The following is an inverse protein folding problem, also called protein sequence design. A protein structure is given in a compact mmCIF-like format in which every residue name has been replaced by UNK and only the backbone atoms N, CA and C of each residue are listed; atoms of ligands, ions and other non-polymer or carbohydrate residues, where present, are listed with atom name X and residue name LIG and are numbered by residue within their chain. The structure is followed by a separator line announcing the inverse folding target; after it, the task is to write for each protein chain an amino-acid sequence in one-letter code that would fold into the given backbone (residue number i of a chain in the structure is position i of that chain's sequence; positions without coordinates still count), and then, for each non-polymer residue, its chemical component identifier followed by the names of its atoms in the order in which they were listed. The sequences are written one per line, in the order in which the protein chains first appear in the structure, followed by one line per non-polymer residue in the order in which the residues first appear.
data_IF_648774871249
#
_entry.id   IF_648774871249
#
_cell.length_a   1.000
_cell.length_b   1.000
_cell.length_c   1.000
_cell.angle_alpha   90.00
_cell.angle_beta   90.00
_cell.angle_gamma   90.00
#
_symmetry.space_group_name_H-M   'P 1'
#
loop_
_entity.id
_entity.type
_entity.pdbx_description
1 polymer ?
#
# COMPACT_ATOMS: atom_id res chain seq x y z
N UNK A 1 22.66 2.05 9.71
CA UNK A 1 21.35 2.32 11.00
C UNK A 1 21.41 1.08 12.18
N UNK A 2 21.66 1.92 13.16
CA UNK A 2 21.69 1.13 14.77
C UNK A 2 20.61 0.55 15.40
N UNK A 3 19.38 1.40 14.69
CA UNK A 3 18.16 1.21 15.71
C UNK A 3 16.78 0.31 14.60
N UNK A 4 16.23 0.03 15.16
CA UNK A 4 15.58 -1.17 14.88
C UNK A 4 14.34 -0.70 14.53
N UNK A 5 13.79 -0.07 13.02
CA UNK A 5 12.84 0.85 13.39
C UNK A 5 12.20 -0.16 11.70
N UNK A 6 10.86 0.43 11.15
CA UNK A 6 10.06 0.09 10.20
C UNK A 6 10.53 1.04 8.96
N UNK A 7 10.48 2.70 9.55
CA UNK A 7 10.86 3.42 8.64
C UNK A 7 12.43 3.24 7.68
N UNK A 8 13.33 2.24 8.48
CA UNK A 8 13.98 2.05 7.84
C UNK A 8 14.35 1.05 6.09
N UNK A 9 13.32 0.70 5.87
CA UNK A 9 13.11 -0.16 4.64
C UNK A 9 12.85 0.58 3.45
N UNK A 10 12.23 2.14 3.68
CA UNK A 10 12.57 3.57 2.90
C UNK A 10 13.51 4.32 2.66
N UNK A 11 14.61 4.06 3.51
CA UNK A 11 15.59 4.84 3.71
C UNK A 11 16.56 4.92 1.74
N UNK A 12 16.76 5.90 1.33
CA UNK A 12 17.27 5.96 -0.22
C UNK A 12 18.69 5.60 -0.12
N UNK A 13 19.10 4.67 0.13
CA UNK A 13 20.46 3.97 -0.49
C UNK A 13 21.08 4.59 -1.64
N UNK A 14 22.32 5.10 -1.46
CA UNK A 14 23.20 5.23 -2.34
C UNK A 14 23.60 4.17 -3.20
N UNK A 15 23.03 3.20 -3.22
CA UNK A 15 23.58 1.39 -4.09
C UNK A 15 22.16 1.03 -4.78
N UNK A 16 21.17 2.33 -4.24
CA UNK A 16 19.94 1.70 -5.37
C UNK A 16 19.84 2.48 -6.26
N UNK A 17 20.30 2.19 -7.29
CA UNK A 17 20.45 2.70 -8.76
C UNK A 17 19.31 2.40 -10.14
N UNK A 18 18.24 1.57 -10.01
CA UNK A 18 17.75 1.66 -10.48
C UNK A 18 16.04 2.19 -10.12
N UNK A 19 15.52 3.02 -10.85
CA UNK A 19 14.00 3.13 -10.90
C UNK A 19 12.73 2.77 -10.11
N UNK A 20 12.87 1.59 -10.82
CA UNK A 20 11.65 0.35 -10.17
C UNK A 20 12.47 -0.05 -9.15
N UNK A 21 11.31 -0.28 -7.95
CA UNK A 21 11.77 -1.16 -6.39
C UNK A 21 10.76 -1.88 -5.92
N UNK A 22 11.22 -2.92 -5.52
CA UNK A 22 10.28 -4.00 -5.18
C UNK A 22 10.82 -4.15 -3.79
N UNK A 23 9.79 -3.77 -2.82
CA UNK A 23 9.68 -4.07 -1.46
C UNK A 23 9.11 -5.24 -1.09
N UNK A 24 10.02 -6.28 -0.03
CA UNK A 24 9.39 -7.21 0.09
C UNK A 24 9.66 -7.66 1.83
N UNK A 25 8.79 -8.08 2.50
CA UNK A 25 8.71 -8.66 3.41
C UNK A 25 9.49 -9.78 3.78
N UNK A 26 10.31 -10.79 4.56
CA UNK A 26 11.08 -11.58 4.73
C UNK A 26 10.75 -12.87 5.02
N UNK A 27 8.81 -13.20 4.76
CA UNK A 27 8.24 -13.98 5.25
C UNK A 27 7.14 -14.01 4.25
N UNK A 28 7.49 -14.08 2.91
CA UNK A 28 7.18 -14.01 1.71
C UNK A 28 7.43 -14.36 0.29
N UNK A 29 6.92 -15.21 -0.42
CA UNK A 29 7.75 -15.79 -1.50
C UNK A 29 6.34 -15.59 -2.75
N UNK A 30 6.40 -14.65 -3.75
CA UNK A 30 6.07 -14.53 -4.64
C UNK A 30 6.40 -15.36 -5.78
N UNK A 31 5.35 -16.02 -6.99
CA UNK A 31 5.75 -16.33 -7.80
C UNK A 31 6.69 -16.09 -9.03
N UNK A 32 7.72 -15.90 -9.64
CA UNK A 32 8.39 -15.03 -9.97
C UNK A 32 7.88 -14.52 -11.50
N UNK A 33 6.77 -15.45 -12.21
CA UNK A 33 5.72 -14.54 -13.39
C UNK A 33 4.88 -13.66 -12.61
N UNK A 34 4.23 -14.09 -11.37
CA UNK A 34 3.23 -12.93 -10.59
C UNK A 34 4.37 -11.51 -10.12
N UNK A 35 5.65 -11.89 -10.07
CA UNK A 35 6.47 -10.40 -9.84
C UNK A 35 7.02 -9.53 -11.10
N UNK A 36 7.23 -10.42 -12.28
CA UNK A 36 7.92 -10.01 -13.42
C UNK A 36 6.13 -9.15 -14.12
N UNK A 37 4.97 -9.60 -14.17
CA UNK A 37 4.05 -9.31 -14.56
C UNK A 37 3.79 -7.89 -13.61
N UNK A 38 4.17 -7.88 -12.58
CA UNK A 38 3.61 -6.77 -11.45
C UNK A 38 4.85 -5.46 -11.94
N UNK A 39 5.87 -5.96 -12.03
CA UNK A 39 6.68 -5.01 -12.82
C UNK A 39 6.53 -4.40 -14.00
N UNK A 40 6.21 -4.89 -15.09
CA UNK A 40 5.83 -4.52 -16.53
C UNK A 40 4.94 -3.84 -16.24
N UNK A 41 3.37 -4.22 -15.35
CA UNK A 41 2.58 -3.39 -15.25
C UNK A 41 3.08 -2.26 -14.85
N UNK A 42 3.67 -2.06 -13.96
CA UNK A 42 4.34 -0.89 -13.37
C UNK A 42 5.38 0.29 -14.49
N UNK A 43 6.27 -0.19 -15.10
CA UNK A 43 6.56 -0.10 -16.29
C UNK A 43 5.37 0.55 -17.85
N UNK A 44 4.77 -0.03 -18.02
CA UNK A 44 3.83 0.12 -18.82
C UNK A 44 2.97 1.83 -18.62
N UNK A 45 2.38 1.13 -17.90
CA UNK A 45 1.15 2.89 -17.35
C UNK A 45 1.56 3.02 -16.15
N UNK A 46 1.78 2.52 -14.98
CA UNK A 46 1.97 2.72 -14.06
C UNK A 46 2.95 3.22 -12.82
N UNK A 47 4.11 3.97 -13.72
CA UNK A 47 4.93 3.89 -13.02
C UNK A 47 5.49 5.67 -11.78
N UNK A 48 3.79 5.90 -11.50
CA UNK A 48 3.47 6.81 -10.59
C UNK A 48 2.92 5.76 -9.70
N UNK A 49 2.15 4.88 -10.11
CA UNK A 49 1.44 4.39 -8.64
C UNK A 49 2.33 3.19 -7.41
N UNK A 50 2.08 2.87 -7.03
CA UNK A 50 2.26 1.81 -5.91
C UNK A 50 1.16 0.56 -6.64
N UNK A 51 1.96 -0.60 -7.36
CA UNK A 51 1.49 -1.42 -7.65
C UNK A 51 1.72 -2.88 -6.95
N UNK A 52 0.74 -3.57 -6.59
CA UNK A 52 1.07 -4.58 -5.21
C UNK A 52 -0.33 -5.47 -5.56
N UNK A 53 -0.56 -6.26 -4.26
CA UNK A 53 -1.09 -7.45 -4.51
C UNK A 53 -2.57 -7.51 -3.98
N UNK A 54 -3.38 -8.13 -4.50
CA UNK A 54 -4.79 -8.17 -3.98
C UNK A 54 -5.15 -8.83 -2.55
N UNK A 55 -4.29 -9.94 -2.32
CA UNK A 55 -4.68 -10.67 -0.92
C UNK A 55 -3.60 -9.92 0.28
N UNK A 56 -2.42 -8.63 -0.41
CA UNK A 56 -2.19 -8.16 0.69
C UNK A 56 -2.45 -6.50 0.60
N UNK A 57 -3.93 -6.34 0.31
CA UNK A 57 -4.72 -4.84 0.21
C UNK A 57 -5.63 -4.69 1.23
N UNK A 58 -6.05 -3.85 1.93
CA UNK A 58 -6.80 -2.72 3.09
C UNK A 58 -7.11 -1.97 2.25
N UNK A 59 -7.97 -1.52 3.41
CA UNK A 59 -8.99 -0.22 2.61
C UNK A 59 -9.10 0.86 4.15
N UNK A 60 -9.14 1.82 4.26
CA UNK A 60 -9.97 3.25 4.81
C UNK A 60 -11.45 2.98 4.40
N UNK A 61 -11.95 3.29 5.65
CA UNK A 61 -13.57 2.93 5.67
C UNK A 61 -14.46 3.99 6.29
N UNK A 62 -14.66 5.03 5.93
CA UNK A 62 -15.62 6.15 6.97
C UNK A 62 -16.63 5.38 7.75
N UNK A 63 -16.47 5.52 8.82
CA UNK A 63 -17.64 5.13 10.20
C UNK A 63 -18.17 6.30 10.36
N UNK A 64 -19.92 6.05 10.38
CA UNK A 64 -20.76 6.85 10.44
C UNK A 64 -20.80 7.43 12.19
N UNK A 65 -19.98 7.06 12.40
CA UNK A 65 -19.99 7.47 14.14
C UNK A 65 -18.84 8.13 14.29
N UNK A 66 -18.81 9.57 14.87
CA UNK A 66 -17.63 10.76 14.59
C UNK A 66 -16.94 10.83 13.63
N UNK A 67 -17.36 10.65 12.28
CA UNK A 67 -16.82 11.07 11.35
C UNK A 67 -15.43 10.73 11.17
N UNK A 68 -15.19 9.13 11.74
CA UNK A 68 -13.69 8.66 12.25
C UNK A 68 -13.42 7.63 10.89
N UNK A 69 -12.32 7.52 10.70
CA UNK A 69 -11.89 6.12 9.29
C UNK A 69 -11.43 5.11 10.22
N UNK A 70 -11.99 4.17 9.60
CA UNK A 70 -11.52 2.52 10.35
C UNK A 70 -10.37 1.98 9.06
N UNK A 71 -9.56 1.44 9.97
CA UNK A 71 -8.89 0.37 9.05
C UNK A 71 -9.34 -0.89 9.05
N UNK A 72 -9.40 -1.36 7.90
CA UNK A 72 -10.44 -3.03 7.31
C UNK A 72 -9.16 -3.55 6.66
N UNK A 73 -8.74 -4.61 7.26
CA UNK A 73 -7.83 -5.64 6.26
C UNK A 73 -9.53 -5.92 5.15
N UNK A 74 -9.18 -6.57 3.40
CA UNK A 74 -10.12 -6.64 2.68
C UNK A 74 -10.30 -8.09 2.91
N UNK A 75 -11.34 -8.60 3.20
CA UNK A 75 -11.79 -9.92 2.77
C UNK A 75 -13.14 -9.45 1.52
N UNK A 76 -12.90 -10.03 0.80
CA UNK A 76 -13.10 -9.61 -0.95
C UNK A 76 -14.86 -9.90 -0.99
N UNK A 77 -15.34 -10.39 -0.12
CA UNK A 77 -17.35 -10.57 -0.26
C UNK A 77 -17.58 -9.71 0.96
N UNK A 78 -16.73 -8.97 2.08
CA UNK A 78 -17.50 -9.18 3.24
C UNK A 78 -17.88 -7.37 3.00
N UNK A 79 -17.04 -6.35 2.03
CA UNK A 79 -16.88 -5.38 1.75
C UNK A 79 -18.11 -4.30 0.57
N UNK A 80 -18.23 -5.04 0.18
CA UNK A 80 -19.10 -4.55 -1.24
C UNK A 80 -19.46 -6.12 -1.71
N UNK A 81 -20.86 -5.54 -2.52
CA UNK A 81 -21.93 -6.50 -3.35
C UNK A 81 -21.15 -6.50 -4.65
N UNK A 82 -20.36 -5.27 -5.12
CA UNK A 82 -19.86 -5.04 -6.55
C UNK A 82 -18.95 -5.72 -6.78
N UNK A 83 -18.13 -6.20 -5.68
CA UNK A 83 -16.62 -6.85 -6.05
C UNK A 83 -15.84 -5.67 -4.53
N UNK A 84 -14.51 -6.90 -4.83
CA UNK A 84 -12.95 -6.26 -4.44
C UNK A 84 -13.02 -4.72 -4.38
N UNK A 85 -12.76 -3.96 -3.87
CA UNK A 85 -11.61 -2.62 -3.86
C UNK A 85 -11.10 -2.29 -2.97
N UNK A 86 -9.86 -1.15 -2.97
CA UNK A 86 -9.04 -1.06 -2.59
C UNK A 86 -7.98 0.09 -2.29
N UNK A 87 -7.67 0.70 -1.23
CA UNK A 87 -7.30 1.87 -1.16
C UNK A 87 -5.54 2.14 -0.43
N UNK A 88 -5.41 0.75 0.36
CA UNK A 88 -4.03 0.28 0.60
C UNK A 88 -3.51 -0.83 -0.28
N UNK A 89 -2.13 -1.10 -0.23
CA UNK A 89 -1.64 -1.81 -0.27
C UNK A 89 -0.63 -1.99 0.14
N UNK A 90 0.00 -3.20 1.35
CA UNK A 90 0.90 -3.63 1.76
C UNK A 90 2.37 -3.30 1.34
N UNK A 91 3.67 -2.74 1.77
CA UNK A 91 5.30 -3.32 1.30
C UNK A 91 5.69 -4.46 1.12
N UNK A 92 4.95 -5.51 1.25
CA UNK A 92 4.96 -7.03 0.86
C UNK A 92 4.78 -7.14 -0.86
N UNK A 93 5.71 -7.29 -1.31
CA UNK A 93 6.27 -7.69 -2.78
C UNK A 93 5.27 -6.17 -4.01
N UNK A 94 5.57 -5.13 -2.98
CA UNK A 94 5.09 -3.98 -3.64
C UNK A 94 6.57 -2.85 -4.41
N UNK A 95 5.73 -2.87 -5.66
CA UNK A 95 6.44 -2.09 -6.82
C UNK A 95 6.36 -0.59 -6.89
N UNK A 96 7.35 0.05 -6.55
CA UNK A 96 7.12 2.10 -7.23
C UNK A 96 8.27 2.55 -7.49
N UNK A 97 8.18 4.02 -7.78
CA UNK A 97 9.35 4.73 -8.64
C UNK A 97 9.98 4.94 -6.88
N UNK A 98 11.76 4.71 -7.36
CA UNK A 98 12.22 4.97 -6.02
C UNK A 98 12.91 6.43 -5.35
N UNK A 99 11.93 7.43 -6.15
CA UNK A 99 11.81 8.87 -5.81
C UNK A 99 11.36 9.07 -4.94
N UNK A 100 10.08 7.91 -4.60
CA UNK A 100 9.40 7.48 -2.43
C UNK A 100 9.94 7.41 -1.67
N UNK A 101 11.34 6.86 -2.09
CA UNK A 101 12.18 6.61 -0.59
C UNK A 101 12.74 8.22 -0.34
N UNK A 102 13.25 9.20 -1.13
CA UNK A 102 13.38 9.91 -0.94
C UNK A 102 12.23 11.40 -0.35
N UNK A 103 11.44 10.88 -0.95
CA UNK A 103 10.08 11.76 -0.34
C UNK A 103 9.41 11.15 0.54
N UNK A 104 9.89 10.14 1.54
CA UNK A 104 9.89 9.45 2.58
C UNK A 104 10.59 9.85 3.57
N UNK A 105 12.03 9.68 3.41
CA UNK A 105 12.76 9.92 4.28
C UNK A 105 13.19 11.22 4.45
N UNK A 106 13.14 12.46 3.84
CA UNK A 106 13.35 13.65 3.22
C UNK A 106 12.06 15.25 3.47
N UNK A 107 10.96 14.60 2.74
CA UNK A 107 10.30 15.33 2.45
C UNK A 107 9.01 15.20 3.51
N UNK A 108 8.50 14.41 3.97
CA UNK A 108 7.64 13.57 4.81
C UNK A 108 7.62 14.64 6.22
N UNK A 109 6.35 15.09 6.94
CA UNK A 109 6.82 15.76 8.34
C UNK A 109 7.01 14.72 8.98
N UNK A 110 7.79 15.04 9.90
CA UNK A 110 8.54 14.36 10.51
C UNK A 110 7.99 13.31 11.56
N UNK A 111 6.73 13.85 12.48
CA UNK A 111 5.75 13.93 12.95
C UNK A 111 5.00 12.71 12.66
N UNK A 112 4.80 12.15 11.40
CA UNK A 112 4.24 11.15 10.82
C UNK A 112 6.04 9.98 11.09
N UNK A 113 6.84 9.88 10.55
CA UNK A 113 7.28 8.81 11.03
C UNK A 113 7.82 8.40 12.60
N UNK A 114 7.81 9.60 13.22
CA UNK A 114 7.87 9.78 14.96
C UNK A 114 7.00 8.36 14.81
N UNK A 115 5.60 8.83 14.47
CA UNK A 115 4.31 7.67 14.89
C UNK A 115 4.54 6.39 14.50
N UNK A 116 5.25 6.47 13.43
CA UNK A 116 5.60 5.04 12.77
C UNK A 116 6.53 4.16 14.14
N UNK A 117 7.45 5.25 14.44
CA UNK A 117 8.65 4.48 15.23
C UNK A 117 8.08 4.15 16.72
N UNK A 118 7.40 4.92 16.91
CA UNK A 118 6.50 4.83 18.17
C UNK A 118 5.56 3.89 18.62
N UNK A 119 4.44 3.62 17.76
CA UNK A 119 4.35 2.71 17.24
C UNK A 119 4.44 1.43 16.53
N UNK A 120 5.80 1.11 16.09
CA UNK A 120 6.68 0.29 15.86
C UNK A 120 5.32 -0.45 14.84
N UNK A 121 4.78 0.28 13.79
CA UNK A 121 3.29 0.21 13.23
C UNK A 121 3.15 0.97 11.81
N UNK A 122 2.72 0.48 10.80
CA UNK A 122 1.46 1.65 10.08
C UNK A 122 2.58 2.69 9.10
N UNK A 123 3.78 1.66 8.86
CA UNK A 123 4.87 2.73 7.94
C UNK A 123 4.28 2.38 6.38
N UNK A 124 3.53 1.30 6.23
CA UNK A 124 2.61 1.07 4.89
C UNK A 124 1.75 1.87 4.96
N UNK A 125 0.91 2.37 5.71
CA UNK A 125 -0.56 3.06 5.40
C UNK A 125 0.38 4.41 5.48
N UNK A 126 1.40 4.71 6.15
CA UNK A 126 2.36 5.90 6.02
C UNK A 126 2.66 6.39 4.35
N UNK A 127 3.24 5.23 4.07
CA UNK A 127 3.67 5.28 2.51
C UNK A 127 2.89 5.07 1.53
N UNK A 128 1.67 4.57 1.73
CA UNK A 128 0.24 4.86 0.86
C UNK A 128 -0.21 6.24 0.79
N UNK A 129 -0.36 6.71 1.90
CA UNK A 129 -0.68 8.24 2.07
C UNK A 129 0.40 9.13 1.06
N UNK A 130 1.49 9.13 1.55
CA UNK A 130 2.92 9.39 0.82
C UNK A 130 2.80 9.85 -0.40
N UNK A 131 2.28 8.73 -1.50
CA UNK A 131 2.33 8.27 -2.84
C UNK A 131 0.85 9.02 -2.93
N UNK A 132 0.06 8.52 -2.64
CA UNK A 132 -1.72 9.17 -3.05
C UNK A 132 -1.67 10.83 -2.55
N UNK A 133 -0.97 11.24 -1.93
CA UNK A 133 -1.04 12.70 -1.76
C UNK A 133 -0.23 13.46 -2.95
N UNK A 134 0.93 12.55 -3.70
CA UNK A 134 1.98 13.28 -4.34
C UNK A 134 0.94 12.87 -5.73
N UNK A 135 0.55 11.88 -6.17
CA UNK A 135 0.09 11.41 -7.36
C UNK A 135 -1.83 12.04 -7.77
N UNK A 136 -2.10 11.86 -6.30
CA UNK A 136 -3.82 11.81 -6.37
C UNK A 136 -4.55 10.86 -7.05
N UNK A 137 -3.79 9.64 -6.78
CA UNK A 137 -3.86 8.58 -7.35
C UNK A 137 -4.10 6.87 -6.61
N UNK A 138 -5.09 5.94 -6.81
CA UNK A 138 -4.85 5.00 -6.43
C UNK A 138 -3.50 4.38 -6.26
N UNK A 139 -3.95 2.74 -5.59
CA UNK A 139 -2.95 1.88 -5.69
C UNK A 139 -3.27 1.11 -7.02
N UNK A 140 -2.31 0.38 -7.74
CA UNK A 140 -3.05 -0.32 -8.98
C UNK A 140 -3.05 -2.12 -8.22
N UNK A 141 -3.94 -2.60 -8.11
CA UNK A 141 -4.02 -3.97 -7.92
C UNK A 141 -3.80 -5.32 -8.46
N UNK A 142 -2.97 -6.34 -8.26
CA UNK A 142 -2.59 -7.29 -9.20
C UNK A 142 -3.22 -8.46 -8.48
N UNK A 143 -4.50 -9.22 -8.93
CA UNK A 143 -5.04 -10.24 -8.64
C UNK A 143 -3.79 -11.41 -8.43
N UNK A 144 -3.10 -12.16 -7.94
CA UNK A 144 -2.32 -12.95 -7.47
C UNK A 144 -1.99 -13.58 -6.12
N UNK A 145 -2.14 -14.69 -5.97
CA UNK A 145 -1.60 -14.83 -4.31
C UNK A 145 -0.71 -15.70 -3.88
N UNK A 146 0.54 -15.49 -2.99
CA UNK A 146 1.38 -16.33 -2.63
C UNK A 146 0.99 -17.04 -1.11
N UNK A 147 1.79 -18.43 -0.60
CA UNK A 147 1.34 -18.82 0.41
C UNK A 147 2.53 -18.11 1.65
N UNK A 148 1.95 -17.56 2.62
CA UNK A 148 2.70 -16.47 3.68
C UNK A 148 3.42 -18.20 4.39
N UNK A 149 5.06 -17.71 4.46
CA UNK A 149 5.47 -18.44 6.03
C UNK A 149 5.21 -18.31 6.88
N UNK A 150 4.95 -19.06 7.67
CA UNK A 150 4.42 -18.76 9.04
C UNK A 150 5.48 -18.81 10.11
N UNK A 151 6.30 -17.79 10.23
CA UNK A 151 7.57 -16.91 10.63
C UNK A 151 7.58 -16.39 11.66
N UNK A 152 6.07 -16.39 12.25
CA UNK A 152 5.56 -15.01 13.56
C UNK A 152 5.60 -14.09 13.19
N UNK A 153 4.54 -12.60 13.14
CA UNK A 153 4.61 -11.53 12.64
C UNK A 153 3.67 -10.53 13.92
N UNK A 154 3.91 -9.02 13.25
CA UNK A 154 3.91 -8.30 13.65
C UNK A 154 1.99 -7.94 14.44
N UNK A 155 1.65 -8.65 12.98
CA UNK A 155 -0.03 -8.28 12.81
C UNK A 155 -0.73 -9.65 13.99
N UNK A 156 0.09 -10.09 14.64
CA UNK A 156 -0.15 -11.21 15.69
C UNK A 156 -0.72 -10.29 16.64
N UNK A 157 0.00 -9.61 17.44
CA UNK A 157 -0.23 -9.15 18.33
C UNK A 157 -1.96 -8.31 18.45
N UNK A 158 -2.70 -8.29 19.73
CA UNK A 158 -3.81 -7.97 19.96
C UNK A 158 -4.67 -6.77 19.67
N UNK A 159 -3.71 -5.28 19.55
CA UNK A 159 -3.58 -4.13 19.31
C UNK A 159 -3.52 -3.84 18.03
N UNK A 160 -3.19 -4.73 17.09
CA UNK A 160 -2.63 -3.96 15.73
C UNK A 160 -3.89 -3.88 14.95
N UNK A 161 -5.09 -4.18 15.07
CA UNK A 161 -5.83 -3.50 14.25
C UNK A 161 -6.26 -1.89 14.56
N UNK A 162 -6.37 -2.04 15.85
CA UNK A 162 -6.99 -0.72 16.45
C UNK A 162 -5.85 0.50 16.29
N UNK A 163 -3.85 0.09 16.53
CA UNK A 163 -3.41 0.52 15.95
C UNK A 163 -3.39 1.45 14.76
N UNK A 164 -3.64 0.62 13.45
CA UNK A 164 -3.89 0.79 12.30
C UNK A 164 -4.80 1.97 12.22
N UNK A 165 -5.95 1.78 12.86
CA UNK A 165 -7.08 2.37 12.78
C UNK A 165 -6.20 4.11 12.75
N UNK A 166 -6.00 3.75 14.59
CA UNK A 166 -5.15 5.06 15.30
C UNK A 166 -4.23 5.95 14.25
N UNK A 167 -3.08 5.37 13.56
CA UNK A 167 -2.64 5.90 12.65
C UNK A 167 -2.78 6.50 11.42
N UNK A 168 -3.92 5.94 10.63
CA UNK A 168 -4.90 6.35 9.43
C UNK A 168 -5.42 7.98 9.67
N UNK A 169 -6.53 7.92 10.96
CA UNK A 169 -6.63 8.67 11.40
C UNK A 169 -6.03 10.24 12.27
N UNK A 170 -4.67 9.66 12.37
CA UNK A 170 -3.52 10.81 12.91
C UNK A 170 -2.59 11.01 11.67
N UNK A 171 -3.13 10.25 10.47
CA UNK A 171 -2.72 10.63 9.13
C UNK A 171 -2.81 11.75 8.26
N UNK A 172 -4.50 11.88 8.91
CA UNK A 172 -5.06 12.67 8.36
C UNK A 172 -5.03 13.86 8.77
N UNK A 173 -4.92 14.06 9.84
CA UNK A 173 -4.59 15.29 10.55
C UNK A 173 -3.28 15.82 10.56
N UNK A 174 -2.58 15.10 10.15
CA UNK A 174 -0.82 15.14 9.86
C UNK A 174 -0.87 15.84 8.03
N UNK A 175 -1.50 14.88 7.19
CA UNK A 175 -1.88 15.65 5.96
C UNK A 175 -2.92 16.66 5.42
N UNK A 176 -3.55 16.88 6.76
CA UNK A 176 -4.74 17.93 6.41
C UNK A 176 -6.12 17.86 5.49
N UNK A 177 -6.22 16.23 5.94
CA UNK A 177 -7.52 15.54 5.09
C UNK A 177 -7.00 14.04 4.21
N UNK A 178 -7.91 13.26 3.55
CA UNK A 178 -7.69 12.04 3.29
C UNK A 178 -6.93 12.05 1.92
N UNK A 179 -5.68 11.76 1.74
CA UNK A 179 -4.97 11.45 -0.13
C UNK A 179 -5.33 10.12 -0.54
N UNK A 180 -5.55 9.44 0.10
CA UNK A 180 -5.93 7.82 0.14
C UNK A 180 -6.97 7.55 -1.25
N UNK A 181 -7.36 7.04 -2.31
CA UNK A 181 -8.07 6.81 -3.28
C UNK A 181 -8.42 5.62 -3.46
N UNK A 182 -9.61 5.33 -3.78
CA UNK A 182 -10.22 3.60 -3.85
C UNK A 182 -9.78 3.28 -5.55
N UNK A 183 -9.28 2.14 -5.69
CA UNK A 183 -9.44 1.71 -6.82
C UNK A 183 -10.61 0.36 -7.05
N UNK A 184 -11.17 0.08 -7.93
CA UNK A 184 -12.11 -1.08 -8.06
C UNK A 184 -11.27 -2.11 -9.27
N UNK A 185 -10.40 -1.55 -10.29
CA UNK A 185 -9.85 -2.36 -10.93
C UNK A 185 -8.37 -2.85 -10.64
N UNK A 186 -8.68 -4.53 -10.64
CA UNK A 186 -8.01 -5.39 -10.32
C UNK A 186 -7.45 -6.72 -11.52
N UNK A 187 -6.36 -6.53 -11.84
CA UNK A 187 -5.73 -7.29 -13.15
C UNK A 187 -5.20 -8.81 -12.43
N UNK A 188 -6.22 -9.29 -13.06
CA UNK A 188 -5.62 -10.75 -13.13
C UNK A 188 -4.13 -10.74 -13.49
N UNK A 189 -3.60 -11.43 -12.73
CA UNK A 189 -2.02 -11.64 -12.78
C UNK A 189 -2.03 -12.68 -14.83
N UNK A 190 -1.15 -12.15 -15.68
CA UNK A 190 -0.77 -12.85 -16.40
C UNK A 190 0.36 -13.39 -17.19
N UNK A 191 1.02 -14.78 -17.19
CA UNK A 191 1.78 -15.61 -17.65
C UNK A 191 2.38 -14.61 -18.92
N UNK A 192 1.58 -14.52 -19.91
CA UNK A 192 2.04 -13.85 -21.21
C UNK A 192 2.70 -12.09 -21.07
N UNK A 193 2.64 -11.69 -20.12
CA UNK A 193 2.58 -10.28 -19.59
C UNK A 193 2.59 -9.50 -20.89
N UNK A 194 1.22 -9.35 -20.72
CA UNK A 194 0.49 -8.46 -21.57
C UNK A 194 -0.13 -7.47 -20.69
N UNK A 195 0.56 -6.44 -20.52
CA UNK A 195 0.03 -5.02 -19.58
C UNK A 195 -1.12 -4.92 -20.39
N UNK A 196 -2.09 -4.43 -18.93
CA UNK A 196 -3.33 -3.89 -19.56
C UNK A 196 -3.62 -2.62 -19.68
N UNK A 197 -4.06 -2.09 -20.25
CA UNK A 197 -4.75 -0.60 -21.04
C UNK A 197 -4.73 0.45 -19.72
N UNK A 198 -4.42 1.50 -20.21
CA UNK A 198 -4.66 2.13 -19.42
C UNK A 198 -6.03 2.82 -19.38
N UNK A 199 -6.62 2.88 -20.33
CA UNK A 199 -8.32 3.64 -20.85
C UNK A 199 -9.10 3.18 -19.65
N UNK A 200 -9.12 2.35 -18.98
CA UNK A 200 -10.08 1.59 -18.32
C UNK A 200 -9.77 1.80 -16.46
N UNK A 201 -9.37 2.92 -16.07
CA UNK A 201 -8.75 2.95 -14.66
C UNK A 201 -8.89 3.81 -14.11
N UNK A 202 -9.97 3.88 -13.30
CA UNK A 202 -9.88 5.30 -12.16
C UNK A 202 -10.01 4.92 -11.10
N UNK A 203 -9.29 6.08 -10.34
CA UNK A 203 -8.90 5.90 -8.65
C UNK A 203 -10.30 6.80 -8.07
N UNK A 204 -11.07 6.28 -6.80
CA UNK A 204 -12.28 6.87 -6.63
C UNK A 204 -11.67 7.89 -5.16
N UNK A 205 -12.45 8.95 -4.94
CA UNK A 205 -12.69 8.97 -3.68
C UNK A 205 -13.59 8.56 -2.53
N UNK A 206 -14.67 8.30 -3.07
CA UNK A 206 -16.00 7.68 -2.64
C UNK A 206 -15.82 6.50 -2.37
N UNK A 207 -16.50 6.16 -1.03
CA UNK A 207 -16.01 4.22 -1.04
C UNK A 207 -16.97 3.83 -1.99
N UNK A 208 -16.47 2.44 -2.36
CA UNK A 208 -17.37 2.22 -3.75
C UNK A 208 -18.44 1.26 -3.13
N UNK A 209 -19.53 1.55 -2.40
CA UNK A 209 -20.70 0.26 -1.85
C UNK A 209 -22.14 0.65 -2.58
N UNK A 210 -21.84 0.86 -3.59
CA UNK A 210 -23.11 1.38 -4.58
C UNK A 210 -23.81 -0.32 -4.36
#
# INVERSE_FOLDING_TARGET
MKTNSLNNRFYPHNEIRTDCIINMDDDSDMPYSDMAFAIDTWRGHFFNNLVGFSHLGSNHIPTYINVTLQYVHSNKRLLSKNGAFYSIVHPSWLVFHRRYLYQYTYKLPQSARDLVESLTNCDDILFNFLVANITKQGPVVIDAWEKPYNLGGLWKRRTHMETRTLCLNKFVEIFGGMPLKYTTSIFKSNRNRRVPEMRSHFFQDQLPIQ
#
